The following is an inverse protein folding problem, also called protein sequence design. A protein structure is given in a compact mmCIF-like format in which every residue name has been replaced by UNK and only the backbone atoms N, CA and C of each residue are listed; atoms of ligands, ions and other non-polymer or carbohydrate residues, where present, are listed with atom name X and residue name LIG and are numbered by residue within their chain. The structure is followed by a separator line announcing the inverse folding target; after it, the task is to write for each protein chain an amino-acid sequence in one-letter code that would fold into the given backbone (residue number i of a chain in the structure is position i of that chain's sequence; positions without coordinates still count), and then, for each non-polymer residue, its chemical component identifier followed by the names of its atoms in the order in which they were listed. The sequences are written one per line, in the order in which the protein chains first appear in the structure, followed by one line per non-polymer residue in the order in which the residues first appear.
data_IF_826040608339
#
_entry.id   IF_826040608339
#
_cell.length_a   1.000
_cell.length_b   1.000
_cell.length_c   1.000
_cell.angle_alpha   90.00
_cell.angle_beta   90.00
_cell.angle_gamma   90.00
#
_symmetry.space_group_name_H-M   'P 1'
#
loop_
_entity.id
_entity.type
_entity.pdbx_description
1 polymer ?
#
# COMPACT_ATOMS: atom_id res chain seq x y z
N UNK A 1 -9.43 22.19 -9.21
CA UNK A 1 -9.72 21.18 -8.00
C UNK A 1 -8.52 21.04 -7.39
N UNK A 2 -8.61 21.50 -5.74
CA UNK A 2 -7.96 21.55 -4.70
C UNK A 2 -7.39 20.37 -4.48
N UNK A 3 -6.23 19.38 -3.94
CA UNK A 3 -6.22 18.10 -3.80
C UNK A 3 -5.51 18.61 -2.06
N UNK A 4 -5.82 18.49 -0.96
CA UNK A 4 -5.22 18.10 0.12
C UNK A 4 -4.50 16.60 0.95
N UNK A 5 -2.76 17.17 1.20
CA UNK A 5 -2.10 15.57 1.03
C UNK A 5 -1.64 16.15 2.78
N UNK A 6 -1.94 15.34 3.32
CA UNK A 6 -2.10 14.91 4.84
C UNK A 6 -0.80 13.83 4.49
N UNK A 7 0.58 14.03 5.56
CA UNK A 7 2.42 13.89 5.65
C UNK A 7 1.74 12.72 7.22
N UNK A 8 1.88 11.77 7.67
CA UNK A 8 2.29 11.42 8.81
C UNK A 8 3.38 10.34 8.54
N UNK A 9 4.67 10.54 9.69
CA UNK A 9 5.62 10.06 9.87
C UNK A 9 5.58 8.92 11.53
N UNK A 10 5.93 8.29 11.29
CA UNK A 10 6.53 7.66 12.80
C UNK A 10 7.56 6.71 12.67
N UNK A 11 7.93 6.38 13.60
CA UNK A 11 9.11 5.12 13.60
C UNK A 11 8.59 3.95 14.00
N UNK A 12 7.27 4.16 14.01
CA UNK A 12 6.57 2.33 14.74
C UNK A 12 5.81 2.01 13.21
N UNK A 13 6.22 0.86 12.87
CA UNK A 13 6.18 0.22 11.73
C UNK A 13 4.59 -0.29 11.87
N UNK A 14 4.06 -0.78 12.98
CA UNK A 14 2.50 -1.33 13.82
C UNK A 14 1.83 0.60 13.35
N UNK A 15 2.24 1.40 13.57
CA UNK A 15 1.17 2.81 13.84
C UNK A 15 1.55 3.02 11.90
N UNK A 16 2.46 2.84 11.34
CA UNK A 16 2.70 2.91 9.87
C UNK A 16 1.55 2.55 8.83
N UNK A 17 1.31 0.86 9.75
CA UNK A 17 0.22 -0.03 9.31
C UNK A 17 -1.26 -0.17 9.33
N UNK A 18 -1.57 0.71 10.28
CA UNK A 18 -2.36 1.51 10.69
C UNK A 18 -2.85 2.59 10.40
N UNK A 19 -2.07 3.46 9.86
CA UNK A 19 -2.39 4.47 9.26
C UNK A 19 -2.41 4.50 7.83
N UNK A 20 -2.16 3.18 7.24
CA UNK A 20 -1.94 3.38 5.78
C UNK A 20 -3.82 2.43 5.48
N UNK A 21 -4.47 2.24 6.69
CA UNK A 21 -5.14 1.27 6.44
C UNK A 21 -6.90 2.51 6.95
N UNK A 22 -6.44 3.76 6.69
CA UNK A 22 -7.31 4.67 7.06
C UNK A 22 -8.17 4.59 5.78
N UNK A 23 -9.03 4.91 5.92
CA UNK A 23 -10.24 5.40 4.66
C UNK A 23 -11.07 6.56 5.08
N UNK A 24 -11.06 7.33 6.17
CA UNK A 24 -11.71 8.88 6.16
C UNK A 24 -10.84 9.55 7.36
N UNK A 25 -10.83 10.45 7.30
CA UNK A 25 -10.05 11.38 8.41
C UNK A 25 -11.00 11.96 8.46
N UNK A 26 -11.36 12.73 10.39
CA UNK A 26 -12.40 13.72 10.84
C UNK A 26 -11.00 15.02 10.96
N UNK A 27 -11.62 16.06 10.50
CA UNK A 27 -10.96 17.32 10.90
C UNK A 27 -12.00 18.53 11.58
N UNK A 28 -12.56 18.74 12.87
CA UNK A 28 -13.46 19.34 13.47
C UNK A 28 -14.68 18.33 13.56
N UNK A 29 -15.80 19.13 13.15
CA UNK A 29 -16.90 18.01 12.91
C UNK A 29 -17.00 17.04 11.68
N UNK A 30 -16.15 17.50 10.51
CA UNK A 30 -16.57 17.01 9.16
C UNK A 30 -15.83 15.76 8.87
N UNK A 31 -15.98 14.90 8.15
CA UNK A 31 -15.02 13.72 7.81
C UNK A 31 -15.21 13.51 6.45
N UNK A 32 -13.71 13.18 5.80
CA UNK A 32 -13.47 13.37 4.67
C UNK A 32 -12.85 11.89 4.33
N UNK A 33 -13.12 11.16 2.94
CA UNK A 33 -12.15 10.05 2.50
C UNK A 33 -11.69 10.47 1.70
N UNK A 34 -10.26 9.44 2.50
CA UNK A 34 -8.99 9.68 2.10
C UNK A 34 -8.32 7.98 1.46
N UNK A 35 -7.19 8.55 0.45
CA UNK A 35 -6.73 7.53 0.12
C UNK A 35 -4.98 7.71 0.88
N UNK A 36 -5.01 6.60 1.88
CA UNK A 36 -4.04 6.30 2.40
C UNK A 36 -2.41 5.93 1.62
N UNK A 37 -1.32 5.74 1.75
CA UNK A 37 -0.41 5.06 1.13
C UNK A 37 0.42 5.07 2.19
N UNK A 38 1.64 4.03 1.93
CA UNK A 38 2.96 3.86 2.41
C UNK A 38 3.78 4.60 1.56
N UNK A 39 5.07 5.35 2.01
CA UNK A 39 6.42 6.22 1.57
C UNK A 39 6.59 4.75 1.95
N UNK A 40 7.85 4.81 0.17
CA UNK A 40 8.29 3.69 0.29
C UNK A 40 9.40 3.40 0.91
N UNK A 41 10.30 2.93 1.69
CA UNK A 41 11.25 2.81 2.46
C UNK A 41 12.08 3.19 1.74
N UNK A 42 13.08 3.62 2.45
CA UNK A 42 14.95 3.58 1.71
C UNK A 42 15.14 2.39 1.56
N UNK A 43 15.46 2.36 0.26
CA UNK A 43 16.18 1.01 -0.41
C UNK A 43 15.07 0.39 -0.49
N UNK A 44 14.29 0.67 -1.13
CA UNK A 44 12.86 -0.83 -1.61
C UNK A 44 13.08 -0.16 -3.18
N UNK A 45 12.61 -0.98 -3.86
CA UNK A 45 11.90 -1.18 -5.00
C UNK A 45 10.76 -2.19 -5.34
N UNK A 46 10.00 -1.64 -6.84
CA UNK A 46 8.97 -1.75 -7.10
C UNK A 46 9.12 -2.84 -8.14
N UNK A 47 8.00 -3.76 -7.94
CA UNK A 47 7.35 -5.08 -9.19
C UNK A 47 6.30 -4.50 -9.15
N UNK A 48 5.70 -5.20 -10.69
CA UNK A 48 4.47 -5.10 -11.12
C UNK A 48 3.95 -6.75 -11.85
N UNK A 49 2.84 -6.70 -11.25
CA UNK A 49 1.92 -7.74 -11.51
C UNK A 49 0.94 -7.61 -12.62
N UNK A 50 0.56 -8.31 -14.12
CA UNK A 50 -0.26 -8.21 -14.73
C UNK A 50 -0.98 -9.58 -14.93
N UNK A 51 -2.10 -9.65 -15.31
CA UNK A 51 -3.24 -10.37 -15.51
C UNK A 51 -3.58 -10.82 -14.35
N UNK A 52 -3.95 -9.79 -13.16
CA UNK A 52 -4.28 -10.28 -12.03
C UNK A 52 -5.85 -9.87 -12.07
N UNK A 53 -6.78 -11.49 -11.80
CA UNK A 53 -8.58 -11.35 -11.67
C UNK A 53 -8.60 -10.00 -10.75
N UNK A 54 -9.63 -8.88 -11.60
CA UNK A 54 -10.38 -8.01 -11.27
C UNK A 54 -11.33 -8.01 -9.53
N UNK A 55 -11.63 -9.41 -9.61
CA UNK A 55 -12.63 -9.74 -8.52
C UNK A 55 -12.03 -10.39 -7.22
N UNK A 56 -10.17 -10.26 -7.48
CA UNK A 56 -9.46 -10.89 -6.35
C UNK A 56 -9.47 -8.96 -5.31
N UNK A 57 -9.59 -9.42 -4.01
CA UNK A 57 -10.00 -7.95 -2.93
C UNK A 57 -8.63 -7.81 -2.53
N UNK A 58 -8.27 -6.27 -1.97
CA UNK A 58 -7.26 -5.80 -1.72
C UNK A 58 -6.60 -6.70 -0.24
N UNK A 59 -7.42 -7.13 0.67
CA UNK A 59 -6.93 -8.03 1.54
C UNK A 59 -6.61 -9.06 1.14
N UNK A 60 -6.91 -10.10 0.12
CA UNK A 60 -7.03 -11.43 -0.37
C UNK A 60 -5.53 -11.24 -1.11
N UNK A 61 -4.78 -9.98 -2.23
CA UNK A 61 -3.91 -9.53 -2.44
C UNK A 61 -3.02 -10.03 -1.25
N UNK A 62 -3.09 -9.04 0.11
CA UNK A 62 -1.85 -8.57 0.67
C UNK A 62 -1.80 -10.30 1.37
N UNK A 63 -2.82 -10.84 1.76
CA UNK A 63 -2.17 -12.46 2.08
C UNK A 63 -1.56 -13.17 1.13
N UNK A 64 -2.03 -13.26 -0.09
CA UNK A 64 -1.61 -13.95 -1.15
C UNK A 64 0.08 -13.80 -1.46
N UNK A 65 0.15 -12.19 -1.44
CA UNK A 65 1.73 -11.94 -1.88
C UNK A 65 3.01 -11.51 -0.69
N UNK A 66 2.25 -10.93 0.56
CA UNK A 66 2.70 -10.75 1.85
C UNK A 66 2.90 -11.82 2.17
N UNK A 67 3.51 -12.72 2.17
CA UNK A 67 3.68 -14.30 2.72
C UNK A 67 4.94 -14.60 3.68
N UNK A 68 5.06 -14.92 4.96
CA UNK A 68 6.42 -15.43 5.78
C UNK A 68 7.33 -16.01 4.56
N UNK A 69 7.19 -16.55 3.17
CA UNK A 69 7.96 -17.00 2.33
C UNK A 69 8.25 -15.92 0.98
N UNK A 70 7.45 -14.94 1.11
CA UNK A 70 8.49 -13.47 0.52
C UNK A 70 8.35 -12.56 1.75
N UNK A 71 9.52 -12.71 2.30
CA UNK A 71 9.50 -12.00 3.06
C UNK A 71 9.97 -10.53 3.06
N UNK A 72 9.97 -10.26 2.00
CA UNK A 72 10.64 -8.54 1.29
C UNK A 72 9.64 -8.03 0.90
N UNK A 73 8.03 -8.47 0.91
CA UNK A 73 7.09 -7.84 0.25
C UNK A 73 6.51 -7.35 1.50
N UNK A 74 6.61 -5.74 0.88
CA UNK A 74 5.76 -4.56 2.06
C UNK A 74 4.42 -4.30 1.35
N UNK A 75 4.23 -4.25 0.36
CA UNK A 75 2.81 -3.98 -0.22
C UNK A 75 2.45 -4.79 -1.12
N UNK A 76 1.25 -4.41 -1.66
CA UNK A 76 0.29 -4.59 -2.80
C UNK A 76 -0.30 -3.71 -3.35
N UNK A 77 -0.38 -3.31 -4.44
CA UNK A 77 -1.73 -2.41 -4.85
C UNK A 77 -2.30 -1.94 -6.03
N UNK A 78 -3.75 -2.44 -6.61
CA UNK A 78 -4.35 -2.53 -7.92
C UNK A 78 -3.84 -1.02 -8.34
N UNK A 79 -3.98 -0.97 -9.45
CA UNK A 79 -3.81 0.52 -10.39
C UNK A 79 -5.17 0.54 -10.95
N UNK A 80 -6.02 1.35 -10.04
CA UNK A 80 -7.40 1.87 -10.26
C UNK A 80 -8.10 -0.03 -10.38
N UNK A 81 -9.02 0.40 -11.47
CA UNK A 81 -9.75 -1.14 -11.67
C UNK A 81 -9.00 -1.67 -13.14
N UNK A 82 -7.64 -1.97 -12.96
CA UNK A 82 -7.03 -2.64 -14.24
C UNK A 82 -7.01 -3.80 -13.83
N UNK A 83 -6.18 -4.93 -14.19
CA UNK A 83 -5.22 -6.26 -14.01
C UNK A 83 -4.24 -6.16 -13.38
N UNK A 84 -3.65 -4.77 -13.25
CA UNK A 84 -2.09 -4.42 -12.88
C UNK A 84 -2.00 -4.03 -11.68
N UNK A 85 -0.93 -4.39 -10.87
CA UNK A 85 -0.92 -4.26 -9.49
C UNK A 85 0.83 -4.29 -9.64
N UNK A 86 1.08 -2.88 -8.24
CA UNK A 86 2.13 -2.58 -8.21
C UNK A 86 2.73 -3.47 -6.65
N UNK A 87 3.69 -4.24 -6.16
CA UNK A 87 4.04 -4.99 -5.27
C UNK A 87 5.02 -3.61 -5.08
N UNK A 88 5.30 -3.63 -3.44
CA UNK A 88 7.03 -2.78 -3.14
C UNK A 88 7.49 -3.79 -2.46
N UNK A 89 8.76 -4.11 -2.47
CA UNK A 89 9.91 -5.29 -2.11
C UNK A 89 10.79 -4.08 -0.77
N UNK A 90 10.71 -4.50 0.09
CA UNK A 90 12.50 -4.12 0.93
C UNK A 90 13.44 -5.08 -0.22
N UNK A 91 14.43 -3.47 -0.19
CA UNK A 91 15.97 -4.16 -0.73
C UNK A 91 15.68 -3.37 -1.93
N UNK A 92 16.94 -2.93 -2.77
CA UNK A 92 17.03 -2.42 -3.80
C UNK A 92 16.80 -3.71 -5.20
N UNK A 93 16.33 -4.88 -5.28
CA UNK A 93 16.08 -5.63 -6.45
C UNK A 93 15.13 -6.20 -6.00
N UNK A 94 13.95 -6.22 -7.22
CA UNK A 94 13.05 -7.80 -6.86
C UNK A 94 13.43 -9.01 -6.83
N UNK A 95 13.09 -9.53 -5.50
CA UNK A 95 13.58 -10.95 -5.68
C UNK A 95 13.45 -11.77 -6.78
N UNK A 96 14.63 -13.05 -7.02
CA UNK A 96 14.35 -13.99 -7.60
C UNK A 96 13.41 -15.36 -7.43
#
# INVERSE_FOLDING_TARGET
MMQNIMVASTPSKRNTMAYAGGKDINIGQASYEVNAYFAAPKNSCKGVLCDIDPAIKHQERQCLIIQPKNTTALEVRRIKNTSTVVILFDGLKVPD
#
